data_IF_676277960831
#
_entry.id   IF_676277960831
#
_cell.length_a   1.000
_cell.length_b   1.000
_cell.length_c   1.000
_cell.angle_alpha   90.00
_cell.angle_beta   90.00
_cell.angle_gamma   90.00
#
_symmetry.space_group_name_H-M   'P 1'
#
loop_
_entity.id
_entity.type
_entity.pdbx_description
1 polymer ?
#
# COMPACT_ATOMS: atom_id res chain seq x y z
N UNK A 1 -30.38 -23.25 0.40
CA UNK A 1 -28.70 -23.17 -0.14
C UNK A 1 -27.48 -22.76 1.06
N UNK A 2 -26.90 -23.77 1.80
CA UNK A 2 -26.61 -22.99 2.68
C UNK A 2 -25.34 -21.94 1.51
N UNK A 3 -25.06 -21.26 2.52
CA UNK A 3 -24.36 -19.75 1.42
C UNK A 3 -22.74 -19.84 1.85
N UNK A 4 -22.00 -19.99 0.83
CA UNK A 4 -20.23 -19.98 0.72
C UNK A 4 -19.91 -19.24 1.95
N UNK A 5 -19.15 -19.86 3.13
CA UNK A 5 -18.53 -19.80 4.42
C UNK A 5 -17.07 -19.65 3.55
N UNK A 6 -16.75 -18.66 3.74
CA UNK A 6 -15.22 -17.72 3.59
C UNK A 6 -14.61 -17.50 4.78
N UNK A 7 -14.77 -17.50 6.19
CA UNK A 7 -13.98 -17.33 7.31
C UNK A 7 -12.51 -18.26 6.96
N UNK A 8 -11.46 -17.20 7.65
CA UNK A 8 -10.32 -17.53 7.58
C UNK A 8 -9.80 -17.35 6.00
N UNK A 9 -10.56 -17.57 4.97
CA UNK A 9 -10.38 -17.03 3.59
C UNK A 9 -9.68 -16.11 2.98
N UNK A 10 -8.53 -15.95 2.24
CA UNK A 10 -8.57 -14.28 2.21
C UNK A 10 -8.46 -14.28 0.37
N UNK A 11 -8.59 -13.40 -0.10
CA UNK A 11 -8.50 -12.84 -1.45
C UNK A 11 -7.18 -12.81 -1.78
N UNK A 12 -6.99 -13.69 -3.02
CA UNK A 12 -5.42 -13.93 -3.13
C UNK A 12 -5.16 -13.28 -4.57
N UNK A 13 -6.20 -13.18 -5.28
CA UNK A 13 -5.84 -13.06 -7.03
C UNK A 13 -7.16 -12.32 -6.69
N UNK A 14 -7.36 -11.46 -7.80
CA UNK A 14 -8.17 -10.78 -8.84
C UNK A 14 -7.79 -10.62 -10.25
N UNK A 15 -9.21 -11.07 -11.26
CA UNK A 15 -8.82 -10.95 -12.59
C UNK A 15 -9.94 -10.63 -12.77
N UNK A 16 -9.81 -10.33 -14.57
CA UNK A 16 -10.67 -10.32 -15.42
C UNK A 16 -10.88 -11.58 -16.22
N UNK A 17 -12.05 -12.26 -16.75
CA UNK A 17 -11.84 -13.55 -17.35
C UNK A 17 -13.66 -13.52 -18.27
N UNK A 18 -13.85 -13.96 -19.35
CA UNK A 18 -15.28 -13.84 -19.72
C UNK A 18 -16.22 -13.03 -19.75
N UNK A 19 -16.02 -11.55 -19.58
CA UNK A 19 -16.49 -10.57 -19.19
C UNK A 19 -17.21 -10.68 -17.95
N UNK A 20 -16.63 -11.13 -16.23
CA UNK A 20 -17.12 -11.15 -15.38
C UNK A 20 -15.15 -11.06 -14.42
N UNK A 21 -15.73 -10.49 -13.30
CA UNK A 21 -14.41 -10.81 -12.38
C UNK A 21 -14.55 -11.85 -11.45
N UNK A 22 -13.34 -12.93 -11.33
CA UNK A 22 -12.87 -13.96 -10.75
C UNK A 22 -11.77 -13.67 -9.44
N UNK A 23 -12.55 -13.88 -8.40
CA UNK A 23 -11.28 -13.96 -7.34
C UNK A 23 -11.27 -15.39 -6.86
N UNK A 24 -9.61 -15.60 -6.76
CA UNK A 24 -9.04 -16.77 -6.23
C UNK A 24 -8.79 -16.41 -4.41
N UNK A 25 -9.13 -17.32 -3.86
CA UNK A 25 -9.05 -17.67 -2.11
C UNK A 25 -7.86 -18.25 -1.80
N UNK A 26 -7.87 -17.98 -0.76
CA UNK A 26 -6.23 -19.15 -0.31
C UNK A 26 -6.54 -19.00 1.22
N UNK A 27 -6.76 -20.14 1.95
CA UNK A 27 -7.01 -20.53 3.61
C UNK A 27 -5.89 -19.97 4.06
N UNK A 28 -5.98 -19.53 5.47
CA UNK A 28 -5.26 -18.35 6.02
C UNK A 28 -5.04 -19.05 7.46
N UNK A 29 -6.16 -19.55 7.90
CA UNK A 29 -6.41 -20.35 9.20
C UNK A 29 -6.47 -19.04 10.31
N UNK A 30 -5.59 -18.93 11.59
CA UNK A 30 -5.35 -18.22 12.68
C UNK A 30 -4.15 -17.81 12.18
N UNK A 31 -3.48 -17.90 10.48
CA UNK A 31 -1.68 -17.40 10.56
C UNK A 31 -2.31 -16.45 10.61
N UNK A 32 -0.87 -15.30 11.40
CA UNK A 32 -0.92 -13.97 11.26
C UNK A 32 -0.62 -13.20 9.97
N UNK A 33 -0.65 -11.89 9.19
CA UNK A 33 0.22 -11.63 8.68
C UNK A 33 1.03 -10.87 8.35
N UNK A 34 2.52 -11.45 8.67
CA UNK A 34 3.84 -10.83 9.70
C UNK A 34 4.88 -10.45 8.85
N UNK A 35 4.50 -10.90 7.26
CA UNK A 35 5.52 -10.54 6.15
C UNK A 35 5.18 -9.12 6.16
N UNK A 36 6.76 -9.02 5.02
CA UNK A 36 6.55 -7.02 4.66
C UNK A 36 5.68 -6.64 3.63
N UNK A 37 5.43 -8.26 2.49
CA UNK A 37 4.32 -7.96 1.73
C UNK A 37 2.74 -9.06 1.76
N UNK A 38 2.03 -8.77 1.55
CA UNK A 38 0.92 -9.43 1.70
C UNK A 38 0.76 -10.59 0.85
N UNK A 39 2.16 -10.62 -0.73
CA UNK A 39 2.26 -11.59 -1.63
C UNK A 39 3.29 -12.74 -0.86
N UNK A 40 4.10 -12.05 0.10
CA UNK A 40 5.13 -13.34 0.82
C UNK A 40 3.94 -13.82 1.75
N UNK A 41 3.03 -13.56 2.96
CA UNK A 41 2.18 -14.44 3.53
C UNK A 41 1.25 -15.04 2.66
N UNK A 42 0.92 -15.12 1.26
CA UNK A 42 0.15 -15.68 0.43
C UNK A 42 1.09 -16.90 0.23
N UNK A 43 2.60 -16.99 -0.25
CA UNK A 43 3.64 -17.49 -0.85
C UNK A 43 3.43 -19.03 0.44
N UNK A 44 3.41 -18.06 1.61
CA UNK A 44 3.66 -19.64 2.84
C UNK A 44 2.22 -20.00 3.30
N UNK A 45 1.45 -19.00 3.09
CA UNK A 45 -0.09 -19.86 3.09
C UNK A 45 -0.59 -20.95 2.16
N UNK A 46 -0.10 -20.81 0.57
CA UNK A 46 -0.04 -21.55 -0.52
C UNK A 46 0.37 -22.61 -0.50
N UNK A 47 1.36 -22.84 0.34
CA UNK A 47 2.23 -24.23 0.80
C UNK A 47 1.59 -25.01 1.80
N UNK A 48 0.48 -24.91 2.66
CA UNK A 48 -0.25 -25.71 3.37
C UNK A 48 -1.05 -26.69 2.16
N UNK A 49 -1.26 -27.86 3.43
CA UNK A 49 -2.08 -28.82 2.57
C UNK A 49 -3.56 -28.73 2.20
N UNK A 50 -4.28 -28.09 2.88
CA UNK A 50 -5.43 -27.43 2.66
C UNK A 50 -5.61 -26.57 1.55
N UNK A 51 -4.31 -25.77 0.81
CA UNK A 51 -4.21 -24.62 -0.18
C UNK A 51 -3.42 -26.26 -1.57
N UNK A 52 -3.02 -26.65 -1.43
CA UNK A 52 -2.61 -27.70 -2.28
C UNK A 52 -3.53 -28.47 -2.65
N UNK A 53 -4.87 -29.06 -1.75
CA UNK A 53 -5.43 -29.79 -1.93
C UNK A 53 -6.75 -29.31 -2.59
N UNK A 54 -7.13 -28.28 -2.25
CA UNK A 54 -8.21 -27.21 -2.20
C UNK A 54 -7.85 -26.16 -3.15
N UNK A 55 -8.24 -25.71 -4.29
CA UNK A 55 -8.37 -24.39 -4.86
C UNK A 55 -9.96 -23.85 -4.35
N UNK A 56 -9.70 -22.45 -4.24
CA UNK A 56 -11.37 -22.17 -3.78
C UNK A 56 -11.09 -20.93 -4.57
N UNK A 57 -12.42 -20.74 -5.74
CA UNK A 57 -12.00 -19.45 -6.80
C UNK A 57 -13.46 -19.74 -6.89
N UNK A 58 -13.64 -18.34 -6.84
CA UNK A 58 -15.48 -17.52 -7.21
C UNK A 58 -15.44 -16.38 -7.68
N UNK A 59 -16.66 -16.09 -8.50
CA UNK A 59 -17.25 -15.25 -9.17
C UNK A 59 -16.80 -13.87 -8.38
N UNK A 60 -16.96 -12.71 -8.71
CA UNK A 60 -16.88 -11.46 -7.62
C UNK A 60 -17.99 -11.05 -6.74
N UNK A 61 -19.28 -11.70 -7.26
CA UNK A 61 -20.58 -11.45 -6.57
C UNK A 61 -20.47 -12.55 -5.23
N UNK A 62 -19.72 -13.42 -5.06
CA UNK A 62 -19.16 -14.30 -4.06
C UNK A 62 -18.90 -13.24 -2.97
N UNK A 63 -18.11 -12.14 -3.11
CA UNK A 63 -17.31 -11.24 -2.16
C UNK A 63 -18.56 -10.33 -1.60
N UNK A 64 -19.39 -9.86 -2.50
CA UNK A 64 -20.99 -9.07 -2.34
C UNK A 64 -21.49 -9.90 -1.22
N UNK A 65 -21.86 -11.42 -1.57
CA UNK A 65 -22.56 -12.09 -0.54
C UNK A 65 -21.80 -12.51 0.78
N UNK A 66 -20.71 -12.60 0.97
CA UNK A 66 -19.56 -12.81 2.16
C UNK A 66 -19.72 -11.09 2.48
N UNK A 67 -19.73 -9.89 1.95
CA UNK A 67 -19.67 -8.73 3.08
C UNK A 67 -21.45 -8.58 3.67
N UNK A 68 -22.20 -9.01 3.29
CA UNK A 68 -23.70 -9.26 3.59
C UNK A 68 -23.60 -9.94 4.66
N UNK A 69 -23.13 -11.44 5.15
CA UNK A 69 -23.17 -12.19 5.63
C UNK A 69 -21.73 -12.27 7.06
N UNK A 70 -20.95 -11.98 6.57
CA UNK A 70 -20.09 -11.66 7.37
C UNK A 70 -18.92 -9.88 7.80
N UNK A 71 -19.86 -9.07 7.39
CA UNK A 71 -18.88 -7.80 7.48
C UNK A 71 -17.66 -8.03 8.09
N UNK A 72 -16.42 -7.34 7.78
CA UNK A 72 -15.08 -7.22 8.61
C UNK A 72 -14.82 -5.98 8.77
N UNK A 73 -13.95 -5.75 9.82
CA UNK A 73 -13.48 -4.68 10.15
C UNK A 73 -13.67 -3.51 9.37
N UNK A 74 -14.07 -2.38 9.36
CA UNK A 74 -13.58 -1.09 8.23
C UNK A 74 -12.08 -0.80 8.37
N UNK A 75 -11.49 -0.24 7.83
CA UNK A 75 -9.95 0.31 7.71
C UNK A 75 -10.04 1.30 8.63
N UNK A 76 -8.75 0.82 9.34
CA UNK A 76 -8.68 2.47 10.86
C UNK A 76 -7.54 3.32 9.58
N UNK A 77 -7.03 2.81 9.08
CA UNK A 77 -6.04 3.69 8.12
C UNK A 77 -5.14 3.07 6.95
N UNK A 78 -5.11 3.95 5.82
CA UNK A 78 -4.80 3.70 4.83
C UNK A 78 -2.87 4.31 4.82
N UNK A 79 -2.39 3.28 4.36
CA UNK A 79 -0.71 4.02 3.87
C UNK A 79 -0.83 3.89 2.60
N UNK A 80 -0.45 5.54 1.74
CA UNK A 80 -0.31 5.85 0.77
C UNK A 80 1.24 6.25 1.00
N UNK A 81 2.11 6.11 0.09
CA UNK A 81 3.48 6.37 0.28
C UNK A 81 4.51 6.86 -1.59
N UNK A 82 5.20 7.47 -1.55
CA UNK A 82 6.18 7.95 -2.71
C UNK A 82 7.28 6.76 -2.58
N UNK A 83 6.63 5.44 -2.89
CA UNK A 83 8.24 4.25 -2.59
C UNK A 83 9.14 4.78 -2.32
N UNK A 84 10.09 3.70 -1.70
CA UNK A 84 10.91 3.34 -0.86
C UNK A 84 11.63 4.21 0.41
N UNK A 85 10.39 4.89 0.91
CA UNK A 85 10.08 6.13 1.80
C UNK A 85 9.83 5.37 3.43
N UNK A 86 10.04 4.28 3.87
CA UNK A 86 9.90 3.52 4.89
C UNK A 86 8.74 3.34 5.19
N UNK A 87 7.20 3.04 4.38
CA UNK A 87 5.94 2.54 4.09
C UNK A 87 6.09 1.31 4.71
N UNK A 88 7.03 0.52 4.64
CA UNK A 88 7.18 -1.15 4.55
C UNK A 88 7.71 -1.28 6.19
N UNK A 89 8.55 -0.16 6.72
CA UNK A 89 8.92 -0.13 8.55
C UNK A 89 7.61 -0.02 9.15
N UNK A 90 6.95 1.56 8.50
CA UNK A 90 5.77 1.09 9.27
C UNK A 90 4.47 0.22 9.29
N UNK A 91 4.67 -0.56 8.10
CA UNK A 91 3.08 -0.89 8.37
C UNK A 91 4.39 -2.82 8.95
N UNK A 92 5.20 -2.80 9.09
CA UNK A 92 5.96 -4.35 9.53
C UNK A 92 6.16 -3.59 11.41
N UNK A 93 5.87 -2.55 11.60
CA UNK A 93 5.96 -2.00 13.12
C UNK A 93 4.67 -2.55 13.65
N UNK A 94 3.51 -2.00 12.83
CA UNK A 94 2.19 -2.10 12.97
C UNK A 94 1.13 -3.89 12.96
N UNK A 95 2.02 -4.45 11.87
CA UNK A 95 1.92 -5.44 11.47
C UNK A 95 2.80 -6.74 12.99
N UNK A 96 3.45 -6.02 13.38
CA UNK A 96 4.01 -6.83 15.36
C UNK A 96 2.77 -6.81 16.32
N UNK A 97 1.95 -6.39 16.00
CA UNK A 97 0.67 -6.05 17.18
C UNK A 97 -0.61 -7.31 16.59
N UNK A 98 -0.77 -7.83 17.78
CA UNK A 98 -1.47 -8.93 17.21
C UNK A 98 -3.33 -8.19 17.58
N UNK A 99 -3.25 -6.91 17.76
CA UNK A 99 -4.41 -6.54 17.80
C UNK A 99 -4.85 -5.72 16.35
N UNK A 100 -4.09 -5.77 15.46
CA UNK A 100 -4.06 -5.28 14.15
C UNK A 100 -3.52 -6.27 13.20
N UNK A 101 -4.64 -6.00 11.87
CA UNK A 101 -4.65 -6.92 11.05
C UNK A 101 -3.50 -5.94 9.83
N UNK A 102 -2.51 -6.04 9.45
CA UNK A 102 -2.00 -5.11 8.69
C UNK A 102 -1.72 -5.94 7.20
N UNK A 103 -2.40 -5.33 5.98
CA UNK A 103 -1.90 -5.71 4.46
C UNK A 103 -1.07 -4.84 4.03
N UNK A 104 -0.34 -5.32 3.72
CA UNK A 104 0.70 -4.76 2.63
C UNK A 104 0.73 -5.18 0.99
N UNK A 105 -0.12 -4.25 0.28
CA UNK A 105 0.05 -4.16 -1.36
C UNK A 105 -0.40 -5.65 -2.13
N UNK A 106 -1.83 -5.43 -1.24
CA UNK A 106 -2.81 -6.97 -1.89
C UNK A 106 -2.73 -6.62 -3.18
N UNK A 107 -2.23 -7.95 -4.01
CA UNK A 107 -2.87 -7.48 -5.61
C UNK A 107 -3.90 -7.37 -6.02
N UNK A 108 -4.90 -8.26 -5.52
CA UNK A 108 -6.40 -8.38 -5.78
C UNK A 108 -7.18 -6.79 -5.43
N UNK A 109 -6.46 -5.69 -4.55
CA UNK A 109 -7.10 -4.49 -4.36
C UNK A 109 -6.24 -3.75 -5.55
N UNK A 110 -4.90 -3.74 -6.14
CA UNK A 110 -4.87 -2.98 -6.96
C UNK A 110 -5.29 -3.49 -8.23
N UNK A 111 -5.62 -4.73 -8.50
CA UNK A 111 -6.28 -5.08 -10.11
C UNK A 111 -7.72 -4.26 -9.48
N UNK A 112 -8.51 -4.33 -8.52
CA UNK A 112 -9.81 -3.90 -8.45
C UNK A 112 -9.92 -2.42 -8.40
N UNK A 113 -8.63 -1.71 -7.81
CA UNK A 113 -8.85 -0.10 -8.27
C UNK A 113 -8.70 0.58 -9.50
N UNK A 114 -7.75 -0.38 -10.38
CA UNK A 114 -7.73 -0.24 -11.41
C UNK A 114 -8.96 -0.76 -12.28
N UNK A 115 -9.88 -0.96 -11.96
CA UNK A 115 -10.67 -2.28 -12.99
C UNK A 115 -11.40 -1.16 -14.02
N UNK A 116 -11.84 -0.19 -13.67
CA UNK A 116 -12.15 1.18 -14.45
C UNK A 116 -11.17 1.24 -16.42
N UNK A 117 -10.09 0.67 -15.56
CA UNK A 117 -9.18 0.88 -16.49
C UNK A 117 -8.76 0.27 -17.62
N UNK A 118 -9.05 -1.23 -17.37
CA UNK A 118 -9.21 -2.08 -18.06
C UNK A 118 -10.71 -2.75 -19.04
N UNK A 119 -11.59 -2.08 -17.82
CA UNK A 119 -13.03 -2.34 -18.59
C UNK A 119 -13.95 -1.26 -18.41
N UNK A 120 -14.54 -0.29 -19.09
CA UNK A 120 -15.45 0.58 -18.75
C UNK A 120 -16.54 0.50 -18.10
N UNK A 121 -16.87 -0.84 -18.59
CA UNK A 121 -18.13 -1.42 -17.71
C UNK A 121 -18.05 -1.85 -16.18
N UNK A 122 -16.40 -2.13 -16.11
CA UNK A 122 -16.64 -2.00 -14.32
C UNK A 122 -16.94 -1.10 -13.68
N UNK A 123 -17.00 0.18 -14.00
CA UNK A 123 -16.85 1.66 -13.46
C UNK A 123 -18.58 1.34 -12.24
N UNK A 124 -19.66 0.74 -13.16
CA UNK A 124 -20.61 1.22 -12.01
C UNK A 124 -20.49 0.67 -10.87
N UNK A 125 -19.77 -0.91 -10.63
CA UNK A 125 -19.51 -1.92 -9.85
C UNK A 125 -17.94 -1.65 -8.98
N UNK A 126 -17.27 -0.96 -9.05
CA UNK A 126 -16.19 -1.10 -9.06
C UNK A 126 -16.61 -0.51 -7.45
N UNK A 127 -17.22 0.09 -7.22
CA UNK A 127 -16.85 0.47 -6.12
C UNK A 127 -17.62 -0.31 -4.49
N UNK A 128 -18.54 -1.04 -5.15
CA UNK A 128 -18.87 -2.38 -4.02
C UNK A 128 -18.45 -3.72 -4.47
N UNK A 129 -17.81 -3.77 -4.94
CA UNK A 129 -16.45 -4.72 -5.38
C UNK A 129 -15.21 -4.22 -4.40
N UNK A 130 -15.15 -3.33 -4.47
CA UNK A 130 -14.19 -2.56 -3.46
C UNK A 130 -14.41 -2.76 -2.25
N UNK A 131 -15.56 -2.14 -1.88
CA UNK A 131 -16.41 -2.38 -0.63
C UNK A 131 -16.13 -3.78 -0.11
N UNK A 132 -16.56 -4.42 -0.94
CA UNK A 132 -16.41 -6.04 -0.28
C UNK A 132 -14.74 -6.67 -0.13
N UNK A 133 -14.22 -6.32 -1.08
CA UNK A 133 -12.79 -6.48 -1.59
C UNK A 133 -12.11 -6.11 0.21
N UNK A 134 -12.50 -5.05 0.39
CA UNK A 134 -12.12 -4.64 1.96
C UNK A 134 -13.01 -5.20 3.28
N UNK A 135 -13.78 -5.22 3.17
CA UNK A 135 -14.69 -6.61 3.92
C UNK A 135 -14.05 -7.50 4.36
N UNK A 136 -13.20 -8.05 3.13
CA UNK A 136 -13.33 -9.74 3.60
C UNK A 136 -12.20 -9.75 3.83
N UNK A 137 -11.05 -8.64 3.83
CA UNK A 137 -10.02 -8.73 3.84
C UNK A 137 -10.02 -7.68 5.25
N UNK A 138 -10.92 -7.54 5.82
CA UNK A 138 -11.09 -6.86 7.32
C UNK A 138 -11.45 -8.15 8.45
N UNK A 139 -12.25 -8.91 7.92
CA UNK A 139 -12.09 -10.28 9.09
C UNK A 139 -11.23 -10.36 9.95
N UNK A 140 -11.76 -10.51 10.90
CA UNK A 140 -10.83 -10.80 12.38
C UNK A 140 -10.39 -12.04 12.15
N UNK A 141 -9.21 -13.06 12.43
CA UNK A 141 -8.52 -14.35 12.29
C UNK A 141 -8.47 -14.64 14.01
N UNK A 142 -7.91 -13.99 14.71
CA UNK A 142 -6.80 -13.91 15.89
C UNK A 142 -7.60 -12.95 16.75
N UNK A 143 -8.85 -12.41 16.72
CA UNK A 143 -8.86 -11.30 17.70
C UNK A 143 -8.58 -9.79 16.98
N UNK A 144 -7.97 -9.71 16.09
CA UNK A 144 -7.70 -8.72 15.73
C UNK A 144 -9.08 -6.99 15.62
N UNK A 145 -8.14 -6.28 15.88
CA UNK A 145 -9.63 -5.03 16.29
C UNK A 145 -8.99 -3.64 15.25
N UNK A 146 -8.04 -3.59 14.97
CA UNK A 146 -8.15 -2.16 13.83
C UNK A 146 -7.43 -3.28 12.60
N UNK A 147 -8.09 -2.87 10.93
CA UNK A 147 -7.17 -2.87 9.76
C UNK A 147 -6.73 -2.31 9.49
N UNK A 148 -5.42 -1.98 9.23
CA UNK A 148 -4.49 -1.26 8.32
C UNK A 148 -4.46 -2.06 7.18
N UNK A 149 -4.32 -0.81 5.93
CA UNK A 149 -3.93 -1.15 4.20
C UNK A 149 -2.94 -0.47 3.51
N UNK A 150 -1.59 -0.93 3.57
CA UNK A 150 -0.46 -0.28 2.80
C UNK A 150 -0.97 -0.41 1.27
N UNK A 151 -0.67 0.57 0.78
CA UNK A 151 -1.36 0.07 -0.59
C UNK A 151 0.26 0.29 -1.39
N UNK A 152 0.24 -0.11 -2.87
CA UNK A 152 1.41 -0.20 -3.97
C UNK A 152 1.05 1.79 -3.84
N UNK A 153 2.48 2.46 -4.23
CA UNK A 153 2.65 3.45 -4.86
C UNK A 153 1.86 4.20 -5.71
N UNK A 154 1.61 3.54 -6.86
CA UNK A 154 0.84 3.80 -8.24
C UNK A 154 -0.65 3.97 -7.68
N UNK A 155 -1.34 3.02 -6.56
CA UNK A 155 -2.51 3.37 -5.87
C UNK A 155 -2.69 4.99 -5.79
N UNK A 156 -2.16 5.61 -5.10
CA UNK A 156 -2.33 7.34 -5.33
C UNK A 156 -3.54 7.67 -6.17
N UNK A 157 -2.96 7.16 -7.45
CA UNK A 157 -4.13 8.03 -8.58
C UNK A 157 -5.58 7.69 -8.22
N UNK A 158 -5.97 6.42 -7.59
CA UNK A 158 -7.07 5.70 -7.58
C UNK A 158 -8.18 5.82 -6.07
N UNK A 159 -7.11 6.80 -5.61
CA UNK A 159 -7.42 6.84 -3.67
C UNK A 159 -8.77 7.36 -3.63
N UNK A 160 -9.24 8.06 -4.39
CA UNK A 160 -10.70 8.68 -4.23
C UNK A 160 -11.86 7.65 -4.63
N UNK A 161 -11.65 6.34 -4.99
CA UNK A 161 -12.53 5.05 -4.46
C UNK A 161 -12.18 4.44 -3.51
N UNK A 162 -11.74 4.49 -2.45
CA UNK A 162 -11.35 4.17 -1.25
C UNK A 162 -11.59 5.49 -0.39
N UNK A 163 -11.71 6.82 -0.55
CA UNK A 163 -12.16 7.81 -0.17
C UNK A 163 -13.76 7.82 -0.24
N UNK A 164 -13.83 7.80 -1.42
CA UNK A 164 -15.77 7.23 -1.54
C UNK A 164 -16.82 6.29 -0.47
N UNK A 165 -15.07 5.09 -0.34
CA UNK A 165 -16.01 4.06 0.92
C UNK A 165 -16.01 4.35 2.31
N UNK A 166 -14.94 5.11 2.32
CA UNK A 166 -14.05 4.98 3.49
C UNK A 166 -13.90 6.86 3.91
N UNK A 167 -15.15 7.35 4.03
CA UNK A 167 -15.05 9.06 3.89
C UNK A 167 -14.08 9.50 5.33
N UNK A 168 -14.36 8.77 6.19
CA UNK A 168 -13.97 9.16 7.83
C UNK A 168 -12.55 8.43 7.96
N UNK A 169 -12.25 6.96 7.36
CA UNK A 169 -10.77 6.38 7.29
C UNK A 169 -9.61 7.95 6.94
N UNK A 170 -8.50 8.09 7.99
CA UNK A 170 -7.24 8.54 7.77
C UNK A 170 -6.38 7.86 6.54
N UNK A 171 -5.77 8.78 6.06
CA UNK A 171 -4.76 8.76 5.13
C UNK A 171 -3.11 9.14 5.60
N UNK A 172 -2.80 8.04 5.34
CA UNK A 172 -1.16 8.87 6.00
C UNK A 172 -0.19 8.64 4.70
N UNK A 173 0.26 9.80 3.78
CA UNK A 173 1.16 9.75 2.87
C UNK A 173 2.84 9.61 2.98
N UNK A 174 3.17 8.69 3.43
CA UNK A 174 4.78 8.67 3.50
C UNK A 174 5.51 8.86 2.62
N UNK A 175 6.51 9.66 2.71
CA UNK A 175 7.30 10.15 1.82
C UNK A 175 8.67 10.55 2.72
N UNK A 176 9.63 10.66 1.87
CA UNK A 176 11.17 11.19 1.85
C UNK A 176 11.94 12.29 1.14
N UNK A 177 12.88 12.50 1.44
CA UNK A 177 13.82 13.24 -0.03
C UNK A 177 13.97 12.22 -0.75
N UNK A 178 13.46 12.95 -2.15
CA UNK A 178 13.59 12.34 -3.78
C UNK A 178 14.59 11.38 -3.86
N UNK A 179 16.11 12.45 -3.78
CA UNK A 179 16.84 12.08 -4.20
C UNK A 179 17.53 10.42 -3.73
N UNK A 180 17.20 10.39 -2.58
CA UNK A 180 17.40 9.39 -2.30
C UNK A 180 16.19 8.43 -2.42
N UNK A 181 14.90 8.30 -3.17
CA UNK A 181 13.83 7.60 -3.63
C UNK A 181 14.40 7.04 -5.23
N UNK A 182 15.04 7.94 -5.79
CA UNK A 182 15.33 7.65 -7.15
C UNK A 182 16.77 7.12 -7.30
N UNK A 183 17.76 7.30 -6.73
CA UNK A 183 19.00 6.37 -6.06
C UNK A 183 18.35 4.93 -5.81
N UNK A 184 17.66 4.83 -4.97
CA UNK A 184 17.03 3.82 -4.79
C UNK A 184 16.24 2.52 -5.73
N UNK A 185 15.88 3.56 -6.83
CA UNK A 185 14.84 3.08 -7.86
C UNK A 185 16.23 2.71 -9.41
N UNK A 186 17.26 3.81 -9.26
CA UNK A 186 17.82 3.65 -10.10
C UNK A 186 18.81 2.39 -9.97
N UNK A 187 19.21 2.12 -8.48
CA UNK A 187 20.16 0.79 -8.17
C UNK A 187 18.98 -0.88 -8.57
N UNK A 188 17.60 -0.40 -8.07
CA UNK A 188 17.03 -1.27 -8.25
C UNK A 188 15.52 -1.30 -8.31
N UNK A 189 15.25 -1.40 -9.95
CA UNK A 189 13.85 -0.61 -9.91
C UNK A 189 12.35 -1.00 -9.22
N UNK A 190 11.52 -0.63 -8.93
CA UNK A 190 10.38 -0.78 -8.42
C UNK A 190 9.68 -1.20 -9.88
N UNK A 191 8.31 -1.94 -10.03
CA UNK A 191 7.65 -2.43 -10.99
C UNK A 191 7.18 -1.53 -11.68
N UNK A 192 6.66 0.10 -11.11
CA UNK A 192 6.06 1.32 -11.53
C UNK A 192 7.35 2.15 -12.31
N UNK A 193 8.83 1.27 -12.40
CA UNK A 193 9.34 2.81 -13.15
C UNK A 193 10.10 1.67 -14.32
N UNK A 194 9.24 0.36 -14.65
CA UNK A 194 9.65 -0.38 -15.94
C UNK A 194 8.56 0.34 -16.51
N UNK A 195 8.45 1.15 -17.75
CA UNK A 195 7.35 1.50 -18.81
C UNK A 195 6.77 0.31 -19.37
N UNK A 196 5.42 0.45 -19.01
CA UNK A 196 4.79 -0.92 -19.18
C UNK A 196 4.25 -2.25 -18.39
N UNK A 197 4.82 -2.32 -17.09
CA UNK A 197 4.95 -3.47 -16.42
C UNK A 197 3.59 -3.64 -15.14
N UNK A 198 3.05 -2.40 -15.02
CA UNK A 198 2.63 -2.86 -14.14
C UNK A 198 0.77 -2.65 -15.20
N UNK A 199 0.89 -2.30 -15.96
CA UNK A 199 -0.23 -2.13 -17.38
C UNK A 199 -1.01 -0.87 -16.99
N UNK A 200 -2.15 -0.65 -17.41
CA UNK A 200 -2.77 0.04 -17.52
C UNK A 200 -3.24 1.68 -16.07
N UNK A 201 -2.51 2.22 -15.80
CA UNK A 201 -2.77 3.16 -14.17
C UNK A 201 -2.99 4.80 -14.51
N UNK A 202 -3.20 5.52 -13.24
CA UNK A 202 -3.57 6.46 -13.47
C UNK A 202 -2.00 7.37 -13.49
N UNK A 203 -0.56 6.94 -13.20
CA UNK A 203 0.39 7.06 -13.42
C UNK A 203 0.62 7.41 -14.60
N UNK A 204 0.15 6.65 -15.86
CA UNK A 204 0.27 6.92 -17.05
C UNK A 204 -0.07 8.30 -17.92
N UNK A 205 -0.76 8.69 -17.10
CA UNK A 205 -1.63 10.37 -17.40
C UNK A 205 -0.87 10.96 -17.10
N UNK A 206 0.35 10.94 -15.99
CA UNK A 206 0.55 12.32 -15.91
C UNK A 206 2.13 11.67 -16.04
N UNK A 207 2.86 10.64 -16.93
CA UNK A 207 4.00 10.25 -17.49
C UNK A 207 4.15 10.95 -19.04
N UNK A 208 3.09 10.83 -19.63
CA UNK A 208 2.55 11.14 -20.99
C UNK A 208 4.17 10.35 -22.03
N UNK A 209 4.63 10.71 -22.50
CA UNK A 209 5.56 9.98 -23.88
C UNK A 209 6.77 9.81 -23.05
N UNK A 210 7.18 10.02 -21.69
CA UNK A 210 8.05 9.38 -20.49
C UNK A 210 9.16 8.69 -20.81
N UNK A 211 8.18 7.61 -21.80
CA UNK A 211 8.66 5.91 -22.18
C UNK A 211 9.67 6.07 -22.69
N UNK A 212 9.85 7.34 -23.73
CA UNK A 212 11.78 7.67 -24.90
C UNK A 212 12.04 8.29 -23.82
N UNK A 213 12.36 8.73 -22.52
CA UNK A 213 13.57 9.71 -21.82
C UNK A 213 14.50 8.59 -21.49
N UNK A 214 15.52 9.01 -20.98
CA UNK A 214 16.40 8.44 -19.69
C UNK A 214 16.03 7.97 -18.93
N UNK A 215 16.73 7.14 -18.52
CA UNK A 215 15.78 6.11 -16.78
C UNK A 215 15.90 6.84 -15.92
N UNK A 216 16.87 7.87 -16.09
CA UNK A 216 16.83 8.80 -14.62
C UNK A 216 16.21 10.00 -15.18
N UNK A 217 15.40 10.47 -16.16
CA UNK A 217 14.37 11.36 -16.31
C UNK A 217 13.21 10.10 -15.50
N UNK A 218 12.97 9.64 -16.55
CA UNK A 218 11.45 8.49 -16.20
C UNK A 218 11.55 8.03 -14.33
N UNK A 219 12.23 7.93 -13.75
CA UNK A 219 12.55 7.76 -12.57
C UNK A 219 12.37 8.66 -11.71
N UNK A 220 12.71 10.07 -11.95
CA UNK A 220 12.73 11.07 -11.38
C UNK A 220 11.61 11.57 -11.65
N UNK A 221 10.51 11.64 -12.99
CA UNK A 221 8.90 12.13 -13.13
C UNK A 221 8.34 10.66 -13.05
N UNK A 222 8.28 9.77 -12.46
CA UNK A 222 7.17 8.67 -11.38
C UNK A 222 7.63 9.18 -10.44
N UNK A 223 8.97 9.49 -9.59
CA UNK A 223 9.02 9.75 -8.42
C UNK A 223 7.78 11.02 -8.42
N UNK A 224 8.16 12.57 -8.80
CA UNK A 224 7.82 13.60 -8.67
C UNK A 224 6.25 13.54 -8.97
N UNK A 225 5.46 13.03 -10.01
CA UNK A 225 4.13 11.99 -9.88
C UNK A 225 3.53 12.07 -8.66
N UNK A 226 3.91 11.14 -7.97
CA UNK A 226 3.41 10.67 -7.05
C UNK A 226 3.68 11.25 -5.79
N UNK A 227 4.45 12.21 -5.72
CA UNK A 227 4.37 13.25 -4.50
C UNK A 227 3.88 14.41 -4.93
N UNK A 228 3.80 14.46 -6.15
CA UNK A 228 2.30 15.50 -6.48
C UNK A 228 1.26 15.35 -6.45
N UNK A 229 0.99 13.77 -6.63
CA UNK A 229 -0.89 13.73 -6.38
C UNK A 229 -0.39 13.53 -4.48
N UNK A 230 0.56 12.70 -3.87
CA UNK A 230 0.41 12.93 -2.14
C UNK A 230 0.41 14.07 -1.75
N UNK A 231 0.56 14.67 -2.39
CA UNK A 231 0.61 16.90 -2.34
C UNK A 231 -0.69 17.18 -2.25
N UNK A 232 -1.30 16.67 -3.42
CA UNK A 232 -2.86 17.28 -4.04
C UNK A 232 -3.86 16.57 -2.88
N UNK A 233 -3.65 15.34 -2.29
CA UNK A 233 -4.46 13.98 -1.46
C UNK A 233 -4.65 15.08 -0.15
N UNK A 234 -3.09 15.27 0.35
CA UNK A 234 -2.73 15.69 1.09
C UNK A 234 -3.46 17.19 1.55
N UNK A 235 -3.79 17.84 0.41
CA UNK A 235 -4.42 19.56 0.49
C UNK A 235 -5.99 19.30 0.56
N UNK A 236 -6.00 18.86 -0.72
CA UNK A 236 -7.62 18.37 -1.05
C UNK A 236 -8.63 17.61 0.29
N UNK A 237 -7.48 16.12 0.25
CA UNK A 237 -8.58 15.33 0.92
C UNK A 237 -7.92 14.96 2.33
N UNK A 238 -7.45 15.85 3.40
CA UNK A 238 -7.10 15.86 4.46
C UNK A 238 -5.85 14.49 4.58
N UNK A 239 -5.23 14.43 3.56
CA UNK A 239 -4.04 13.02 4.12
C UNK A 239 -3.29 13.85 4.82
N UNK A 240 -2.40 12.90 5.83
CA UNK A 240 -1.48 13.14 6.72
C UNK A 240 0.05 12.88 6.31
N UNK A 241 0.69 14.21 5.91
CA UNK A 241 2.11 14.24 5.49
C UNK A 241 3.06 13.32 6.48
N UNK A 242 3.45 12.14 6.52
CA UNK A 242 4.39 11.51 7.32
C UNK A 242 5.73 11.27 6.30
N UNK A 243 7.05 12.27 6.56
CA UNK A 243 8.78 12.34 6.46
C UNK A 243 8.86 11.07 7.45
N UNK A 244 9.97 10.17 6.52
CA UNK A 244 10.38 9.30 6.85
C UNK A 244 11.45 9.53 8.03
N UNK A 245 11.95 10.86 8.09
CA UNK A 245 12.45 11.69 9.72
C UNK A 245 11.82 11.28 10.50
N UNK A 246 10.76 10.97 10.61
CA UNK A 246 9.95 11.16 11.93
C UNK A 246 9.71 9.67 12.33
N UNK A 247 10.01 8.30 11.20
CA UNK A 247 9.73 7.60 11.55
C UNK A 247 11.06 7.18 12.70
N UNK A 248 10.90 6.34 13.12
CA UNK A 248 9.99 5.13 13.72
C UNK A 248 8.94 6.03 14.96
N UNK A 249 9.23 7.45 15.83
CA UNK A 249 8.94 8.00 16.49
C UNK A 249 7.43 8.50 16.23
N UNK A 250 7.07 8.91 15.31
CA UNK A 250 5.56 9.38 14.93
C UNK A 250 4.76 8.45 15.19
N UNK A 251 4.58 7.01 14.98
CA UNK A 251 4.41 6.02 15.49
C UNK A 251 3.75 5.87 16.50
N UNK A 252 4.35 5.98 17.50
CA UNK A 252 3.84 6.18 19.07
C UNK A 252 3.85 7.90 19.45
N UNK A 253 4.05 8.44 18.89
CA UNK A 253 3.47 10.15 19.26
C UNK A 253 2.36 10.67 18.59
N UNK A 254 2.80 11.57 17.52
CA UNK A 254 1.37 12.35 17.26
C UNK A 254 0.41 10.79 15.59
N UNK A 255 1.34 10.27 15.53
CA UNK A 255 0.41 8.82 14.76
C UNK A 255 -0.30 7.80 16.20
N UNK A 256 -0.01 7.77 17.12
CA UNK A 256 -0.56 7.23 17.78
C UNK A 256 -1.92 6.81 18.04
N UNK A 257 -3.01 7.72 17.88
CA UNK A 257 -4.39 7.78 18.27
C UNK A 257 -4.96 7.45 17.02
N UNK A 258 -4.64 7.97 15.85
CA UNK A 258 -5.40 7.93 14.46
C UNK A 258 -4.68 6.61 14.35
N UNK A 259 -3.32 5.64 14.66
CA UNK A 259 -2.85 4.07 14.45
C UNK A 259 -3.64 2.89 15.28
N UNK A 260 -3.99 3.73 16.74
CA UNK A 260 -4.91 2.99 18.12
C UNK A 260 -3.97 2.72 18.38
N UNK A 261 -2.08 2.65 18.98
CA UNK A 261 -1.59 2.37 19.62
C UNK A 261 -1.81 2.96 21.16
N UNK A 262 -1.32 1.71 21.45
CA UNK A 262 -1.16 2.52 23.09
C UNK A 262 0.16 2.53 24.15
N UNK A 263 -0.22 2.28 25.28
CA UNK A 263 1.22 2.48 26.26
C UNK A 263 1.69 0.94 25.83
N UNK A 264 0.52 0.06 26.41
CA UNK A 264 1.08 -1.57 26.09
C UNK A 264 2.04 -2.01 25.11
N UNK A 265 1.95 -1.51 23.57
CA UNK A 265 2.31 -1.75 22.23
C UNK A 265 3.75 -0.94 22.49
N UNK A 266 4.36 -0.05 23.10
CA UNK A 266 5.56 0.48 22.70
C UNK A 266 6.83 -0.68 22.71
N UNK A 267 6.96 -1.29 23.40
CA UNK A 267 7.90 -2.66 23.63
C UNK A 267 8.19 -3.48 22.57
N UNK A 268 6.95 -3.49 22.18
CA UNK A 268 6.89 -4.09 20.49
C UNK A 268 7.22 -3.73 19.44
N UNK A 269 6.64 -2.33 19.57
CA UNK A 269 6.96 -1.65 18.62
C UNK A 269 8.35 -0.54 17.82
N UNK A 270 9.20 -0.81 19.50
CA UNK A 270 10.55 -0.44 19.24
C UNK A 270 11.25 -1.79 19.13
N UNK A 271 10.83 -3.02 18.99
CA UNK A 271 11.46 -3.80 18.87
C UNK A 271 12.00 -4.12 17.37
N UNK A 272 9.90 -4.09 16.87
CA UNK A 272 10.32 -4.19 15.85
C UNK A 272 11.52 -2.98 14.50
N UNK A 273 11.02 -1.69 15.45
CA UNK A 273 11.94 -0.64 14.59
C UNK A 273 13.61 -1.05 14.86
N UNK A 274 13.75 -2.09 14.93
CA UNK A 274 15.39 -1.95 15.54
C UNK A 274 15.66 -3.13 14.26
N UNK A 275 14.66 -3.49 13.72
CA UNK A 275 14.78 -4.65 12.01
C UNK A 275 15.30 -4.30 10.85
N UNK A 276 16.07 -4.69 10.00
CA UNK A 276 15.48 -4.05 8.38
C UNK A 276 14.00 -4.90 7.78
N UNK A 277 13.32 -3.54 7.52
CA UNK A 277 11.75 -3.81 7.16
C UNK A 277 11.39 -4.69 6.03
N UNK A 278 12.64 -5.06 5.61
CA UNK A 278 12.59 -6.10 4.36
C UNK A 278 12.43 -7.20 4.25
N UNK A 279 13.81 -7.59 5.74
CA UNK A 279 14.71 -8.38 5.66
C UNK A 279 14.91 -8.63 7.31
N UNK A 280 14.20 -10.00 7.33
CA UNK A 280 13.16 -10.33 8.96
C UNK A 280 14.87 -10.91 9.67
N UNK A 281 15.10 -10.29 11.13
CA UNK A 281 16.40 -10.52 11.62
C UNK A 281 17.67 -9.68 11.10
N UNK A 282 17.48 -8.90 10.51
CA UNK A 282 18.71 -7.73 9.49
C UNK A 282 18.79 -6.42 10.56
N UNK A 283 19.59 -6.44 11.17
CA UNK A 283 19.87 -4.45 11.89
C UNK A 283 19.35 -3.32 11.02
N UNK A 284 18.39 -2.71 11.20
CA UNK A 284 18.53 -1.31 10.43
C UNK A 284 19.81 -0.76 10.25
N UNK A 285 20.17 -0.29 9.11
CA UNK A 285 21.23 0.55 8.99
C UNK A 285 20.92 1.96 8.29
N UNK A 286 20.99 3.04 8.44
CA UNK A 286 20.56 4.51 7.91
C UNK A 286 21.54 4.47 6.59
N UNK A 287 20.72 4.64 5.13
CA UNK A 287 21.42 4.41 4.33
C UNK A 287 21.11 5.87 2.94
N UNK A 288 21.11 6.98 3.21
CA UNK A 288 20.60 8.38 2.99
C UNK A 288 21.91 8.87 2.30
N UNK A 289 22.72 9.17 3.27
CA UNK A 289 23.75 10.05 2.82
C UNK A 289 24.41 9.10 1.13
N UNK A 290 24.29 7.75 1.56
CA UNK A 290 25.18 7.11 0.98
C UNK A 290 24.25 6.93 -0.39
N UNK A 291 22.93 6.81 -0.22
CA UNK A 291 22.04 7.14 -1.92
C UNK A 291 22.03 8.14 -2.28
N UNK A 292 22.39 9.31 -1.87
CA UNK A 292 22.66 10.71 -2.01
C UNK A 292 23.82 10.81 -3.05
N UNK A 293 24.93 10.80 -2.39
CA UNK A 293 26.32 10.63 -2.96
C UNK A 293 26.36 9.71 -3.95
N UNK A 294 25.67 8.91 -4.54
CA UNK A 294 25.43 7.78 -5.42
C UNK A 294 24.99 8.48 -6.67
N UNK A 295 23.91 9.74 -7.08
CA UNK A 295 23.53 10.03 -8.34
C UNK A 295 24.56 10.99 -8.71
N UNK A 296 25.24 10.92 -10.19
CA UNK A 296 25.36 12.17 -10.92
C UNK A 296 24.76 12.88 -11.11
N UNK A 297 25.27 14.35 -11.70
CA UNK A 297 24.72 15.55 -11.72
C UNK A 297 23.47 15.88 -12.76
N UNK A 298 23.20 14.42 -14.03
CA UNK A 298 22.28 14.50 -14.90
C UNK A 298 21.13 13.90 -14.15
N UNK A 299 21.02 12.98 -13.14
CA UNK A 299 20.02 12.57 -12.47
C UNK A 299 19.82 13.32 -11.26
N UNK A 300 20.73 13.97 -10.39
CA UNK A 300 20.24 15.02 -9.44
C UNK A 300 19.22 16.07 -10.44
N UNK A 301 19.53 16.45 -11.59
CA UNK A 301 18.97 17.87 -12.45
C UNK A 301 17.60 17.14 -12.40
N UNK A 302 17.25 15.92 -12.73
CA UNK A 302 15.89 15.45 -13.35
C UNK A 302 15.05 15.16 -11.79
N UNK A 303 15.53 15.13 -10.97
CA UNK A 303 15.05 14.69 -9.66
C UNK A 303 14.29 16.71 -9.31
N UNK A 304 15.86 17.38 -9.24
CA UNK A 304 15.67 18.97 -9.16
C UNK A 304 14.38 19.43 -9.83
N UNK A 305 14.23 18.89 -11.15
CA UNK A 305 13.41 19.22 -12.35
C UNK A 305 11.89 18.96 -11.59
N UNK A 306 11.49 17.86 -11.22
CA UNK A 306 10.40 16.74 -11.17
C UNK A 306 9.67 16.40 -10.17
N UNK A 307 10.69 16.23 -9.52
CA UNK A 307 10.05 16.07 -7.75
C UNK A 307 10.73 17.12 -6.52
N UNK A 308 11.35 17.97 -6.46
CA UNK A 308 11.67 18.73 -5.66
C UNK A 308 10.29 19.87 -5.21
N UNK A 309 9.56 20.47 -6.04
CA UNK A 309 8.90 21.23 -5.60
C UNK A 309 7.94 20.51 -4.99
N UNK A 310 7.00 19.66 -5.57
CA UNK A 310 6.10 18.96 -4.24
C UNK A 310 6.61 18.07 -3.18
N UNK A 311 7.93 17.95 -3.05
CA UNK A 311 8.69 17.33 -1.73
C UNK A 311 8.35 18.48 -0.84
N UNK A 312 9.30 20.23 -1.27
CA UNK A 312 9.16 21.31 -0.90
C UNK A 312 7.98 21.25 -0.19
N UNK A 313 6.57 21.43 -0.63
CA UNK A 313 5.27 21.64 -0.60
C UNK A 313 4.98 20.96 0.55
N UNK A 314 5.08 19.33 0.39
CA UNK A 314 4.50 18.37 1.53
C UNK A 314 5.24 19.06 2.69
N UNK A 315 6.86 19.26 2.66
CA UNK A 315 7.84 19.41 3.82
C UNK A 315 6.97 20.89 4.37
N UNK A 316 6.39 21.90 3.85
CA UNK A 316 5.73 22.87 4.19
C UNK A 316 4.56 22.46 5.14
N UNK A 317 3.41 21.68 4.23
CA UNK A 317 2.12 21.50 5.02
C UNK A 317 2.13 20.77 5.41
N UNK A 318 3.35 19.98 6.24
CA UNK A 318 4.03 18.86 7.52
C UNK A 318 4.33 19.87 8.57
N UNK A 319 5.03 20.76 8.32
CA UNK A 319 5.77 21.95 9.67
C UNK A 319 4.48 22.80 9.75
N UNK A 320 3.69 23.29 8.61
CA UNK A 320 2.51 23.92 9.09
C UNK A 320 1.63 23.22 9.90
N UNK A 321 0.96 21.93 9.65
CA UNK A 321 0.37 21.53 10.76
C UNK A 321 0.86 20.78 12.14
N UNK A 322 1.66 20.68 13.00
CA UNK A 322 2.90 20.33 14.02
C UNK A 322 2.20 22.14 14.61
#
# INVERSE_FOLDING_TARGET
MEGLNLRQWLPIRAWHQDDDWRIDWCWFADRPLREAFFQDSVQNALRLPVNQALRRETPIAALLDWQRSSPGLAPRAFIQHASRCGSTLLAQMLASLDSHLVLSEPPPLDSLLRAQRLSSASAAQQRDWLAALLSAYGQPRRGEQALVIKLDAWNIFEAEWLRAIYPQTPWLFVYREPLEIVASHLRQPGRHMVPGLIGPSGLDQWLGDAAGESRASYVARCTGAILQRGLEECRRLGGIPLNYNELPGACWGRLADVLGISAADLPRLRDSAGFDSKHAGMAFRPDGESKRASLDAASREQVERWARAPYLALERLRLSGQ
#
